data_IF_742937834894
#
_entry.id   IF_742937834894
#
_cell.length_a   1.000
_cell.length_b   1.000
_cell.length_c   1.000
_cell.angle_alpha   90.00
_cell.angle_beta   90.00
_cell.angle_gamma   90.00
#
_symmetry.space_group_name_H-M   'P 1'
#
loop_
_entity.id
_entity.type
_entity.pdbx_description
1 polymer ?
#
# COMPACT_ATOMS: atom_id res chain seq x y z
N UNK A 1 5.55 12.34 6.84
CA UNK A 1 5.41 10.91 6.77
C UNK A 1 6.98 10.53 6.82
N UNK A 2 7.28 10.22 5.47
CA UNK A 2 8.34 9.28 5.10
C UNK A 2 9.66 10.52 4.76
N UNK A 3 9.95 11.38 5.08
CA UNK A 3 10.74 12.38 5.48
C UNK A 3 12.19 11.97 6.12
N UNK A 4 12.84 11.71 5.61
CA UNK A 4 14.44 11.24 5.60
C UNK A 4 14.27 9.42 6.31
N UNK A 5 13.19 8.38 6.39
CA UNK A 5 12.92 7.29 6.21
C UNK A 5 13.25 6.94 5.45
N UNK A 6 13.40 6.87 3.70
CA UNK A 6 13.00 5.79 2.98
C UNK A 6 14.64 5.24 3.04
N UNK A 7 15.63 5.34 3.47
CA UNK A 7 16.86 4.45 4.24
C UNK A 7 16.66 3.86 4.81
N UNK A 8 15.94 3.36 5.62
CA UNK A 8 15.06 2.62 7.27
C UNK A 8 14.22 1.72 6.40
N UNK A 9 13.67 1.99 5.38
CA UNK A 9 11.83 1.62 4.74
C UNK A 9 12.01 0.25 4.45
N UNK A 10 12.95 -0.07 4.07
CA UNK A 10 13.31 -1.65 3.47
C UNK A 10 13.79 -2.55 4.58
N UNK A 11 14.12 -1.78 5.97
CA UNK A 11 14.29 -2.71 7.41
C UNK A 11 12.90 -2.64 8.35
N UNK A 12 12.39 -1.74 7.78
CA UNK A 12 10.98 -1.57 8.67
C UNK A 12 10.11 -2.66 8.20
N UNK A 13 9.97 -2.74 6.66
CA UNK A 13 8.91 -3.25 5.95
C UNK A 13 10.12 -4.16 4.99
N UNK A 14 10.57 -5.07 5.37
CA UNK A 14 11.67 -5.55 4.17
C UNK A 14 10.69 -6.55 3.10
N UNK A 15 11.05 -5.87 1.79
CA UNK A 15 10.48 -6.50 0.64
C UNK A 15 9.99 -8.48 0.94
N UNK A 16 11.01 -9.03 1.02
CA UNK A 16 10.64 -10.38 0.97
C UNK A 16 9.65 -10.77 1.85
N UNK A 17 9.20 -10.28 2.78
CA UNK A 17 7.51 -10.40 3.89
C UNK A 17 6.53 -10.30 2.77
N UNK A 18 6.42 -9.59 1.42
CA UNK A 18 5.38 -9.17 0.40
C UNK A 18 4.94 -10.27 -0.10
N UNK A 19 5.57 -11.13 -0.31
CA UNK A 19 5.63 -12.67 -1.42
C UNK A 19 4.21 -12.72 -1.75
N UNK A 20 3.89 -13.11 -0.17
CA UNK A 20 2.25 -13.74 0.17
C UNK A 20 1.09 -12.80 -0.54
N UNK A 21 1.28 -11.49 0.00
CA UNK A 21 0.23 -10.54 -0.04
C UNK A 21 0.01 -10.37 -1.74
N UNK A 22 1.41 -10.37 -2.19
CA UNK A 22 1.47 -9.71 -4.10
C UNK A 22 0.63 -11.23 -4.24
N UNK A 23 1.01 -12.50 -4.59
CA UNK A 23 0.14 -13.64 -5.10
C UNK A 23 -1.07 -13.95 -4.65
N UNK A 24 -1.54 -12.75 -3.89
CA UNK A 24 -3.05 -13.25 -3.51
C UNK A 24 -3.71 -11.82 -4.38
N UNK A 25 -2.98 -10.60 -4.16
CA UNK A 25 -3.26 -9.60 -5.19
C UNK A 25 -3.17 -9.87 -6.50
N UNK A 26 -2.56 -10.08 -6.89
CA UNK A 26 -2.90 -11.48 -7.98
C UNK A 26 -3.03 -12.34 -8.66
N UNK A 27 -3.86 -13.35 -7.72
CA UNK A 27 -4.97 -13.84 -7.79
C UNK A 27 -6.51 -13.03 -8.06
N UNK A 28 -6.41 -12.71 -6.97
CA UNK A 28 -7.70 -11.52 -6.89
C UNK A 28 -7.72 -10.41 -7.85
N UNK A 29 -6.74 -10.07 -9.06
CA UNK A 29 -6.89 -9.44 -10.60
C UNK A 29 -7.14 -10.61 -11.43
N UNK A 30 -6.54 -11.67 -11.32
CA UNK A 30 -6.93 -12.57 -12.35
C UNK A 30 -8.03 -13.05 -12.22
N UNK A 31 -8.48 -13.03 -11.00
CA UNK A 31 -10.45 -13.80 -11.27
C UNK A 31 -11.28 -13.11 -11.62
N UNK A 32 -10.99 -11.47 -11.18
CA UNK A 32 -12.01 -10.53 -11.75
C UNK A 32 -11.63 -9.46 -12.66
N UNK A 33 -10.75 -9.80 -13.27
CA UNK A 33 -10.14 -9.09 -14.93
C UNK A 33 -11.12 -9.93 -15.93
N UNK A 34 -11.79 -9.40 -16.65
CA UNK A 34 -11.75 -9.89 -17.97
C UNK A 34 -11.00 -9.56 -19.00
N UNK A 35 -10.44 -10.67 -19.71
CA UNK A 35 -9.77 -10.67 -20.56
C UNK A 35 -8.10 -10.69 -20.20
N UNK A 36 -6.87 -10.61 -20.96
CA UNK A 36 -5.43 -10.44 -20.52
C UNK A 36 -5.29 -9.65 -19.22
N UNK A 37 -4.39 -9.84 -18.16
CA UNK A 37 -3.87 -9.40 -17.27
C UNK A 37 -2.71 -9.07 -17.61
N UNK A 38 -2.20 -7.73 -18.19
CA UNK A 38 -0.75 -7.82 -18.84
C UNK A 38 0.03 -6.59 -18.13
N UNK A 39 -0.54 -5.29 -17.59
CA UNK A 39 -0.40 -4.25 -17.02
C UNK A 39 -1.43 -3.98 -15.80
N UNK A 40 -0.60 -3.40 -15.19
CA UNK A 40 -1.28 -3.18 -13.82
C UNK A 40 -0.12 -1.33 -13.29
N UNK A 41 -1.15 -0.68 -12.73
CA UNK A 41 -0.71 0.41 -12.17
C UNK A 41 -1.15 0.56 -11.02
N UNK A 42 -0.16 0.56 -9.95
CA UNK A 42 0.32 0.70 -8.23
C UNK A 42 -0.03 1.87 -7.74
N UNK A 43 -0.78 2.36 -7.33
CA UNK A 43 -1.16 3.92 -6.32
C UNK A 43 -0.78 3.77 -5.13
N UNK A 44 0.39 4.49 -4.96
CA UNK A 44 0.83 4.61 -3.42
C UNK A 44 1.85 3.30 -3.61
N UNK A 45 3.02 3.13 -4.19
CA UNK A 45 3.72 2.08 -4.42
C UNK A 45 4.72 2.09 -3.26
N UNK A 46 5.06 3.42 -2.29
CA UNK A 46 6.28 3.42 -1.47
C UNK A 46 7.16 2.77 -1.81
N UNK A 47 8.39 1.90 -1.43
CA UNK A 47 9.57 1.66 -1.71
C UNK A 47 9.29 0.41 -2.34
N UNK A 48 8.08 0.19 -3.14
CA UNK A 48 8.35 -1.21 -4.12
C UNK A 48 8.33 -2.23 -3.44
N UNK A 49 7.73 -2.74 -2.97
CA UNK A 49 7.38 -4.20 -1.86
C UNK A 49 6.78 -4.81 -3.03
N UNK A 50 5.76 -4.26 -3.10
CA UNK A 50 4.56 -5.59 -3.86
C UNK A 50 4.56 -5.49 -5.37
N UNK A 51 5.57 -4.50 -5.91
CA UNK A 51 5.90 -4.57 -7.38
C UNK A 51 7.17 -5.74 -7.14
N UNK A 52 8.36 -5.93 -6.29
CA UNK A 52 9.50 -6.60 -6.50
C UNK A 52 9.07 -7.56 -6.91
N UNK A 53 7.48 -8.31 -6.45
CA UNK A 53 6.78 -9.71 -6.68
C UNK A 53 5.87 -9.96 -7.69
N UNK A 54 5.78 -8.74 -8.21
CA UNK A 54 3.88 -8.29 -9.20
C UNK A 54 5.01 -8.47 -10.99
N UNK A 55 6.00 -7.79 -10.43
CA UNK A 55 6.70 -7.58 -12.15
C UNK A 55 7.56 -8.68 -12.92
N UNK A 56 7.69 -10.00 -12.17
CA UNK A 56 7.57 -11.13 -12.75
C UNK A 56 6.42 -11.51 -13.65
N UNK A 57 4.95 -10.93 -13.68
CA UNK A 57 4.19 -11.54 -13.88
C UNK A 57 3.52 -10.18 -14.98
N UNK A 58 3.86 -9.16 -14.66
CA UNK A 58 3.16 -7.92 -15.49
C UNK A 58 3.88 -7.30 -15.46
N UNK A 59 3.57 -5.91 -16.71
CA UNK A 59 3.97 -4.77 -16.57
C UNK A 59 3.69 -3.52 -16.04
N UNK A 60 4.78 -3.23 -15.08
CA UNK A 60 4.17 -2.59 -13.86
C UNK A 60 4.10 -0.67 -14.61
N UNK A 61 3.47 -0.13 -13.90
CA UNK A 61 4.14 1.37 -13.86
C UNK A 61 3.43 1.93 -12.19
N UNK A 62 4.60 2.61 -11.54
CA UNK A 62 4.54 2.41 -10.30
C UNK A 62 4.84 3.88 -10.11
N UNK A 63 3.58 4.91 -8.71
CA UNK A 63 3.12 6.10 -8.69
C UNK A 63 2.90 6.09 -7.13
N UNK A 64 3.92 7.34 -7.12
CA UNK A 64 3.94 7.95 -5.31
C UNK A 64 4.14 9.08 -5.28
N UNK A 65 3.28 10.41 -3.90
CA UNK A 65 3.63 11.38 -3.86
C UNK A 65 5.00 11.72 -3.21
N UNK A 66 5.75 10.40 -3.07
CA UNK A 66 6.90 10.89 -1.74
C UNK A 66 8.24 10.58 -2.89
N UNK A 67 9.38 11.51 -3.27
CA UNK A 67 10.11 11.04 -4.78
C UNK A 67 11.69 10.08 -3.70
N UNK A 68 11.34 10.54 -2.51
CA UNK A 68 12.67 9.83 -2.35
C UNK A 68 11.77 7.90 -1.84
N UNK A 69 11.19 7.69 -1.79
CA UNK A 69 9.94 6.32 -2.03
C UNK A 69 10.21 5.88 -3.39
N UNK A 70 9.82 6.60 -4.34
CA UNK A 70 10.31 6.25 -5.57
C UNK A 70 11.74 6.25 -6.05
N UNK A 71 12.72 6.56 -5.39
CA UNK A 71 14.00 6.51 -5.33
C UNK A 71 14.32 5.29 -4.89
N UNK A 72 13.82 4.66 -4.16
CA UNK A 72 14.35 3.67 -2.86
C UNK A 72 13.83 2.57 -3.83
N UNK A 73 12.30 2.54 -4.44
CA UNK A 73 11.67 1.49 -5.69
C UNK A 73 12.58 1.59 -6.30
N UNK A 74 13.17 2.52 -7.45
CA UNK A 74 13.90 2.02 -8.37
C UNK A 74 15.49 0.97 -7.92
N UNK A 75 15.81 0.81 -6.59
CA UNK A 75 17.01 0.32 -6.47
C UNK A 75 16.44 -1.11 -6.73
N UNK A 76 15.52 -1.89 -6.17
CA UNK A 76 15.04 -3.05 -6.22
C UNK A 76 13.91 -3.30 -7.45
N UNK A 77 13.44 -2.23 -8.10
CA UNK A 77 12.69 -2.44 -9.43
C UNK A 77 13.34 -1.58 -10.43
N UNK A 78 14.50 -1.74 -10.84
CA UNK A 78 14.97 -0.08 -12.32
C UNK A 78 14.54 -1.09 -13.33
N UNK A 79 13.74 -1.55 -13.70
CA UNK A 79 13.45 -1.85 -14.87
C UNK A 79 11.51 -1.37 -14.96
N UNK A 80 11.26 -0.84 -13.71
CA UNK A 80 10.23 -0.55 -13.47
C UNK A 80 9.52 0.67 -14.10
N UNK A 81 8.83 1.28 -14.83
CA UNK A 81 8.18 2.83 -14.93
C UNK A 81 7.99 3.19 -13.17
N UNK A 82 8.28 4.29 -13.06
CA UNK A 82 8.27 4.86 -11.84
C UNK A 82 7.77 6.74 -11.88
N UNK A 83 6.65 7.51 -11.65
CA UNK A 83 6.23 8.18 -11.81
C UNK A 83 5.45 8.60 -10.32
N UNK A 84 6.31 10.15 -10.21
CA UNK A 84 5.24 11.00 -8.96
C UNK A 84 4.18 11.10 -9.42
N UNK A 85 3.14 11.18 -8.38
CA UNK A 85 1.63 11.37 -8.51
C UNK A 85 0.66 11.56 -7.14
N UNK A 86 -0.39 11.76 -7.06
CA UNK A 86 -1.29 11.78 -5.85
C UNK A 86 -1.91 10.71 -6.77
N UNK A 87 -2.68 9.72 -5.92
CA UNK A 87 -3.35 9.08 -6.26
C UNK A 87 -4.80 9.26 -6.06
N UNK A 88 -5.23 10.73 -5.63
CA UNK A 88 -6.38 11.50 -5.71
C UNK A 88 -6.77 12.30 -6.85
N UNK A 89 -5.52 12.64 -7.53
CA UNK A 89 -5.68 13.39 -8.77
C UNK A 89 -4.79 12.94 -9.84
N UNK A 90 -4.20 11.96 -9.64
CA UNK A 90 -3.43 11.50 -10.96
C UNK A 90 -4.06 11.54 -12.22
N UNK A 91 -3.56 11.96 -13.39
CA UNK A 91 -4.37 11.52 -14.32
C UNK A 91 -2.79 11.35 -15.59
N UNK A 92 -2.92 10.02 -15.73
CA UNK A 92 -1.94 9.81 -17.13
C UNK A 92 -2.23 9.62 -18.42
N UNK A 93 -3.33 9.83 -18.59
CA UNK A 93 -4.03 9.55 -20.35
C UNK A 93 -4.12 8.04 -20.67
N UNK A 94 -3.79 6.89 -19.97
CA UNK A 94 -3.67 5.90 -20.82
C UNK A 94 -4.32 4.73 -19.43
N UNK A 95 -4.89 3.68 -19.93
CA UNK A 95 -5.41 2.74 -18.83
C UNK A 95 -4.78 1.76 -18.83
N UNK A 96 -5.09 0.48 -17.86
CA UNK A 96 -3.96 -0.73 -17.25
C UNK A 96 -5.20 -1.88 -17.43
N UNK A 97 -5.10 -2.97 -17.69
CA UNK A 97 -6.21 -4.12 -16.89
C UNK A 97 -5.95 -4.23 -15.36
N UNK A 98 -5.42 -3.55 -14.60
CA UNK A 98 -5.42 -3.71 -13.31
C UNK A 98 -4.66 -2.59 -12.64
N UNK A 99 -5.36 -1.76 -11.40
CA UNK A 99 -5.43 -1.03 -10.61
C UNK A 99 -5.00 -2.21 -8.90
N UNK A 100 -4.11 -1.97 -9.02
CA UNK A 100 -3.69 -1.73 -7.15
C UNK A 100 -3.39 -0.76 -6.36
N UNK A 101 -4.10 -1.02 -5.01
CA UNK A 101 -3.87 0.67 -4.23
C UNK A 101 -3.49 -0.59 -2.54
N UNK A 102 -2.51 -1.06 -2.36
CA UNK A 102 -2.54 -1.70 -1.00
C UNK A 102 -2.23 -0.65 0.19
N UNK A 103 -1.75 -0.61 1.08
CA UNK A 103 -1.81 -0.45 2.65
C UNK A 103 -2.21 1.25 2.26
N UNK A 104 -1.29 2.08 1.22
CA UNK A 104 -1.66 3.34 1.07
C UNK A 104 -2.99 4.37 0.80
N UNK A 105 -3.95 3.23 0.47
CA UNK A 105 -5.38 3.88 0.88
C UNK A 105 -5.38 4.28 2.12
N UNK A 106 -5.14 3.66 2.87
CA UNK A 106 -5.29 4.00 4.68
C UNK A 106 -5.15 5.26 4.72
N UNK A 107 -4.12 6.18 3.91
CA UNK A 107 -4.07 7.88 4.24
C UNK A 107 -4.98 8.51 4.13
N UNK A 108 -6.07 7.73 3.48
CA UNK A 108 -7.31 8.30 2.65
C UNK A 108 -8.52 8.85 3.66
N UNK A 109 -8.32 9.79 4.63
CA UNK A 109 -8.58 9.96 5.87
C UNK A 109 -10.27 10.33 6.28
N UNK A 110 -10.66 10.78 5.12
CA UNK A 110 -11.75 11.30 4.63
C UNK A 110 -12.59 10.75 4.05
N UNK A 111 -14.25 10.98 3.63
CA UNK A 111 -14.85 9.96 2.53
C UNK A 111 -14.29 10.63 0.94
N UNK A 112 -14.31 11.96 1.17
CA UNK A 112 -14.34 12.63 -0.03
C UNK A 112 -13.08 12.62 -0.95
N UNK A 113 -11.57 12.34 0.08
CA UNK A 113 -9.86 11.75 -0.82
C UNK A 113 -10.31 10.50 -0.68
N UNK A 114 -11.05 9.53 -0.12
CA UNK A 114 -11.49 8.04 -0.34
C UNK A 114 -12.18 8.17 -1.97
N UNK A 115 -13.05 8.71 -1.74
CA UNK A 115 -14.02 8.74 -3.06
C UNK A 115 -12.81 9.19 -4.34
N UNK A 116 -12.01 9.90 -4.21
CA UNK A 116 -11.39 10.65 -5.00
C UNK A 116 -9.75 9.55 -5.66
N UNK A 117 -9.57 8.80 -4.17
CA UNK A 117 -8.55 7.68 -5.24
C UNK A 117 -9.29 6.76 -5.45
N UNK A 118 -10.54 6.45 -5.24
CA UNK A 118 -11.24 4.82 -6.10
C UNK A 118 -11.55 5.83 -7.74
N UNK A 119 -12.34 7.44 -7.74
CA UNK A 119 -12.17 7.15 -8.99
C UNK A 119 -11.28 7.57 -9.68
N UNK A 120 -9.86 7.88 -9.08
CA UNK A 120 -8.88 7.49 -10.19
C UNK A 120 -8.53 6.25 -10.22
N UNK A 121 -8.38 5.23 -9.25
CA UNK A 121 -8.13 3.86 -9.82
C UNK A 121 -9.26 3.93 -11.38
N UNK A 122 -10.66 3.86 -11.22
CA UNK A 122 -11.52 3.46 -11.97
C UNK A 122 -11.17 4.09 -13.54
N UNK A 123 -10.64 5.68 -13.40
CA UNK A 123 -10.28 6.30 -14.39
C UNK A 123 -9.52 5.70 -15.59
N UNK A 124 -8.29 4.82 -14.61
CA UNK A 124 -7.37 4.44 -15.07
C UNK A 124 -7.59 2.89 -15.66
N UNK A 125 -8.46 2.32 -15.31
CA UNK A 125 -8.51 0.72 -15.74
C UNK A 125 -9.22 1.02 -16.93
N UNK A 126 -9.31 -0.18 -17.91
CA UNK A 126 -9.82 -0.58 -19.12
C UNK A 126 -11.47 -0.89 -18.51
N UNK A 127 -12.10 -0.96 -19.42
CA UNK A 127 -13.51 -1.18 -19.35
C UNK A 127 -13.35 -2.98 -19.34
N UNK A 128 -13.85 -3.65 -18.37
CA UNK A 128 -14.16 -4.92 -17.76
C UNK A 128 -11.85 -5.17 -17.08
N UNK A 129 -11.50 -3.92 -16.36
CA UNK A 129 -10.44 -4.23 -15.65
C UNK A 129 -10.84 -4.61 -14.28
N UNK A 130 -9.90 -4.23 -13.07
CA UNK A 130 -9.92 -4.49 -12.19
C UNK A 130 -9.38 -3.95 -11.15
N UNK A 131 -9.54 -3.06 -10.24
CA UNK A 131 -8.60 -2.63 -9.10
C UNK A 131 -8.89 -3.92 -7.91
N UNK A 132 -7.91 -3.60 -6.94
CA UNK A 132 -7.84 -3.94 -5.71
C UNK A 132 -7.46 -3.31 -5.10
N UNK A 133 -8.09 -2.67 -3.71
CA UNK A 133 -8.01 -2.21 -2.61
C UNK A 133 -7.35 -2.75 -1.44
N UNK A 134 -6.52 -2.83 -0.68
CA UNK A 134 -5.89 -3.10 0.23
C UNK A 134 -5.97 -2.71 2.00
N UNK A 135 -7.07 -2.45 2.12
CA UNK A 135 -6.96 -1.30 3.79
C UNK A 135 -6.42 -2.38 5.15
N UNK A 136 -5.90 -1.86 6.37
CA UNK A 136 -5.07 -2.68 7.19
C UNK A 136 -6.44 -3.31 7.87
N UNK A 137 -7.48 -2.08 7.76
CA UNK A 137 -8.41 -2.18 8.84
C UNK A 137 -9.86 -1.83 8.20
N UNK A 138 -10.75 -2.69 8.22
CA UNK A 138 -12.23 -1.51 8.56
C UNK A 138 -13.06 -1.46 9.99
N UNK A 139 -14.09 -0.63 10.10
CA UNK A 139 -14.14 -0.35 11.11
C UNK A 139 -14.98 -1.91 12.04
N UNK A 140 -15.28 -2.41 11.71
CA UNK A 140 -15.91 -4.11 11.78
C UNK A 140 -14.64 -4.91 12.52
N UNK A 141 -13.64 -5.05 11.91
CA UNK A 141 -12.33 -5.83 12.21
C UNK A 141 -11.40 -5.03 13.53
N UNK A 142 -11.76 -3.62 13.25
CA UNK A 142 -10.56 -2.90 14.01
C UNK A 142 -9.94 -3.33 15.28
N UNK A 143 -9.04 -3.59 16.00
CA UNK A 143 -8.71 -3.62 17.39
C UNK A 143 -7.49 -2.70 17.59
N UNK A 144 -7.45 -2.12 18.77
CA UNK A 144 -6.33 -1.62 19.23
C UNK A 144 -5.18 -2.59 19.63
N UNK A 145 -3.86 -2.49 18.77
CA UNK A 145 -2.80 -3.37 19.12
C UNK A 145 -1.32 -2.88 19.63
N UNK A 146 -0.42 -3.95 20.00
CA UNK A 146 0.80 -3.00 19.70
C UNK A 146 1.67 -4.15 18.66
N UNK A 147 2.95 -4.43 18.07
CA UNK A 147 3.55 -4.80 17.58
C UNK A 147 4.78 -4.11 17.42
N UNK A 148 5.75 -5.21 16.87
CA UNK A 148 7.23 -4.87 17.18
C UNK A 148 7.98 -5.39 16.26
N UNK A 149 9.24 -4.86 15.46
CA UNK A 149 9.43 -5.30 14.34
C UNK A 149 11.38 -4.97 14.06
N UNK A 150 11.39 -5.27 13.04
CA UNK A 150 12.72 -4.40 12.01
C UNK A 150 13.50 -5.00 11.96
N UNK A 151 14.59 -5.01 10.58
CA UNK A 151 15.85 -5.85 10.71
C UNK A 151 16.93 -5.39 10.85
N UNK A 152 18.13 -6.15 10.72
CA UNK A 152 19.91 -5.89 10.39
C UNK A 152 19.85 -5.35 8.61
N UNK A 153 20.26 -4.92 8.27
CA UNK A 153 20.81 -4.68 6.59
C UNK A 153 21.96 -6.04 6.53
N UNK A 154 21.83 -6.68 5.78
CA UNK A 154 22.57 -7.53 4.62
C UNK A 154 24.54 -7.11 5.22
N UNK A 155 24.96 -6.14 5.11
CA UNK A 155 26.06 -5.90 6.20
C UNK A 155 26.60 -6.07 7.50
N UNK A 156 24.95 -6.01 8.32
CA UNK A 156 25.19 -6.62 9.88
C UNK A 156 25.15 -7.76 10.05
N UNK A 157 24.06 -8.34 9.23
CA UNK A 157 24.02 -9.78 9.61
C UNK A 157 25.51 -10.64 9.21
N UNK A 158 26.22 -9.74 7.83
CA UNK A 158 27.34 -10.15 7.25
C UNK A 158 28.63 -9.54 8.33
N UNK A 159 28.25 -9.07 9.61
CA UNK A 159 29.20 -8.79 10.65
C UNK A 159 30.26 -7.90 10.42
N UNK A 160 29.48 -7.04 9.05
CA UNK A 160 30.30 -5.63 8.85
C UNK A 160 29.08 -4.58 9.19
N UNK A 161 30.45 -3.11 9.05
CA UNK A 161 29.38 -1.85 9.47
C UNK A 161 28.07 -1.68 8.49
N UNK A 162 26.91 -1.68 9.50
CA UNK A 162 25.66 -1.14 8.13
C UNK A 162 24.66 -0.93 9.18
N UNK A 163 23.21 -0.44 8.63
CA UNK A 163 22.19 -0.33 9.57
C UNK A 163 21.23 -1.15 10.12
N UNK A 164 20.99 -1.04 10.82
CA UNK A 164 20.09 -1.55 11.96
C UNK A 164 18.09 -0.57 12.31
N UNK A 165 17.22 -1.71 12.11
CA UNK A 165 16.26 -0.73 12.64
C UNK A 165 15.29 -1.63 13.51
N UNK A 166 14.86 -1.31 15.10
CA UNK A 166 14.25 -1.65 15.75
C UNK A 166 12.94 -1.34 16.00
N UNK A 167 11.38 -1.28 16.40
CA UNK A 167 10.65 -0.85 16.63
C UNK A 167 9.43 -1.05 17.13
N UNK A 168 8.98 -0.34 18.20
CA UNK A 168 7.41 -0.44 18.66
C UNK A 168 6.66 -0.14 17.83
N UNK A 169 5.36 -0.18 17.74
CA UNK A 169 4.31 0.23 17.35
C UNK A 169 2.93 0.09 18.10
N UNK A 170 2.04 0.80 18.84
CA UNK A 170 0.77 1.23 18.58
C UNK A 170 -0.02 1.17 17.97
N UNK A 171 -0.91 0.41 17.59
CA UNK A 171 -2.24 1.04 17.09
C UNK A 171 -3.75 1.59 18.00
N UNK A 172 -3.89 2.63 17.97
CA UNK A 172 -5.50 2.77 18.76
C UNK A 172 -6.71 3.70 17.98
N UNK A 173 -7.20 4.32 18.51
CA UNK A 173 -8.80 4.67 17.97
C UNK A 173 -9.01 5.45 19.31
N UNK A 174 -8.70 6.89 19.34
CA UNK A 174 -8.58 7.86 20.25
C UNK A 174 -10.11 8.04 20.18
N UNK A 175 -10.65 8.24 19.01
CA UNK A 175 -11.96 9.01 18.86
C UNK A 175 -13.06 8.08 17.61
N UNK A 176 -13.77 6.70 18.79
CA UNK A 176 -14.35 5.99 17.38
C UNK A 176 -15.67 6.45 17.02
N UNK A 177 -15.88 7.85 17.35
CA UNK A 177 -16.80 8.58 16.56
C UNK A 177 -16.34 9.33 15.41
N UNK A 178 -15.34 9.14 14.80
CA UNK A 178 -14.62 9.47 13.56
C UNK A 178 -14.02 8.84 12.51
N UNK A 179 -13.55 9.02 11.77
CA UNK A 179 -13.05 7.85 10.50
C UNK A 179 -11.59 7.83 10.42
N UNK A 180 -11.16 7.84 11.51
CA UNK A 180 -9.71 7.60 11.62
C UNK A 180 -9.52 7.18 12.80
N UNK A 181 -7.85 5.89 12.59
CA UNK A 181 -7.65 5.35 13.96
C UNK A 181 -6.20 6.18 14.09
N UNK A 182 -5.00 5.66 14.99
CA UNK A 182 -3.50 5.96 15.13
C UNK A 182 -2.97 5.27 14.85
N UNK A 183 -1.65 5.31 14.32
CA UNK A 183 -0.33 4.52 14.26
C UNK A 183 1.14 4.85 15.00
N UNK A 184 1.24 5.11 16.32
CA UNK A 184 2.42 5.21 16.70
C UNK A 184 3.64 4.76 16.77
N UNK A 185 4.55 4.93 16.15
CA UNK A 185 5.44 4.26 16.49
C UNK A 185 7.08 5.01 17.01
N UNK A 186 7.48 3.89 17.92
CA UNK A 186 8.80 4.71 18.60
C UNK A 186 10.13 3.50 18.07
N UNK A 187 11.01 4.35 17.10
CA UNK A 187 11.95 3.62 16.11
C UNK A 187 13.10 3.69 17.00
N UNK A 188 14.59 2.83 17.28
CA UNK A 188 15.51 3.06 17.20
C UNK A 188 16.65 2.39 16.11
N UNK A 189 17.15 3.48 15.39
CA UNK A 189 17.80 3.61 13.98
C UNK A 189 19.87 3.37 14.35
N UNK A 190 19.90 2.22 13.95
CA UNK A 190 21.47 2.17 14.54
C UNK A 190 22.07 2.31 12.81
N UNK A 191 22.98 3.57 12.81
CA UNK A 191 23.65 3.73 11.80
C UNK A 191 25.24 3.16 11.59
N UNK A 192 25.60 2.89 10.60
CA UNK A 192 27.01 2.05 10.23
C UNK A 192 28.22 2.18 10.98
N UNK A 193 28.52 3.74 11.57
CA UNK A 193 29.45 4.22 12.54
C UNK A 193 28.76 3.55 14.00
N UNK A 194 27.81 3.06 14.25
CA UNK A 194 27.52 2.23 15.61
C UNK A 194 26.61 3.27 16.36
N UNK A 195 26.47 4.36 15.95
CA UNK A 195 26.01 5.75 16.66
C UNK A 195 23.64 5.07 16.52
N UNK A 196 23.67 5.31 17.79
CA UNK A 196 21.78 4.78 17.22
C UNK A 196 20.95 6.39 17.89
N UNK A 197 20.07 6.23 16.51
CA UNK A 197 18.95 7.56 16.67
C UNK A 197 17.12 6.40 17.13
N UNK A 198 17.50 7.72 18.00
CA UNK A 198 15.62 7.42 18.60
C UNK A 198 14.38 8.00 17.76
N UNK A 199 13.75 7.52 16.71
CA UNK A 199 12.96 8.34 16.12
C UNK A 199 11.31 8.17 16.56
N UNK A 200 10.47 8.67 16.98
CA UNK A 200 8.97 8.88 16.76
C UNK A 200 8.46 9.06 15.65
N UNK A 201 7.39 8.40 15.04
CA UNK A 201 6.57 8.91 14.04
C UNK A 201 5.17 8.19 14.13
N UNK A 202 4.15 9.59 13.76
CA UNK A 202 2.76 9.01 14.29
C UNK A 202 1.98 9.34 12.83
N UNK A 203 1.08 8.00 12.39
CA UNK A 203 0.27 8.29 11.21
C UNK A 203 -1.27 8.14 11.71
N UNK A 204 -1.82 8.98 10.87
CA UNK A 204 -3.34 8.71 11.35
C UNK A 204 -4.06 8.27 9.76
N UNK A 205 -4.74 7.21 10.02
CA UNK A 205 -4.88 6.81 8.82
C UNK A 205 -6.83 6.52 8.82
N UNK A 206 -6.94 6.50 7.85
CA UNK A 206 -8.79 6.00 7.08
C UNK A 206 -9.92 4.70 7.97
N UNK A 207 -10.31 4.86 8.67
CA UNK A 207 -11.55 3.82 9.52
C UNK A 207 -12.86 3.54 9.31
N UNK A 208 -12.75 3.52 7.85
CA UNK A 208 -14.16 3.46 7.22
C UNK A 208 -15.05 2.07 7.67
N UNK A 209 -16.10 2.01 7.56
CA UNK A 209 -17.09 0.85 7.82
C UNK A 209 -17.28 0.24 6.47
N UNK A 210 -17.15 -1.26 6.00
CA UNK A 210 -17.30 -2.21 5.39
C UNK A 210 -18.30 -1.58 3.90
N UNK A 211 -19.40 -1.27 4.54
CA UNK A 211 -20.45 -0.93 3.87
C UNK A 211 -20.21 0.48 3.02
N UNK A 212 -19.50 1.82 3.57
CA UNK A 212 -18.53 2.75 2.84
C UNK A 212 -18.13 2.23 1.86
N UNK A 213 -17.06 1.39 1.69
CA UNK A 213 -16.20 1.19 1.18
C UNK A 213 -16.77 0.66 -0.34
N UNK A 214 -18.02 -0.37 -0.28
CA UNK A 214 -18.65 -0.60 -1.46
C UNK A 214 -19.49 0.29 -1.66
N UNK A 215 -20.17 1.20 -0.77
CA UNK A 215 -21.02 2.38 -1.31
C UNK A 215 -20.22 3.01 -2.18
N UNK A 216 -19.10 3.60 -1.90
CA UNK A 216 -18.22 4.36 -2.97
C UNK A 216 -17.39 3.75 -3.74
N UNK A 217 -16.96 2.55 -3.51
CA UNK A 217 -17.08 2.04 -5.21
C UNK A 217 -18.01 2.00 -6.54
N UNK A 218 -19.16 1.69 -5.73
CA UNK A 218 -20.53 1.63 -6.42
C UNK A 218 -20.80 2.96 -6.80
N UNK A 219 -21.07 4.36 -6.21
CA UNK A 219 -20.99 5.50 -6.55
C UNK A 219 -20.02 6.22 -7.64
N UNK A 220 -18.75 5.40 -7.65
CA UNK A 220 -17.42 5.62 -8.46
C UNK A 220 -17.92 4.87 -10.06
N UNK A 221 -18.44 3.76 -9.67
CA UNK A 221 -19.09 2.89 -11.23
C UNK A 221 -18.88 1.40 -11.28
N UNK A 222 -17.71 1.56 -10.00
CA UNK A 222 -17.69 -0.19 -10.05
C UNK A 222 -18.67 -1.54 -9.79
N UNK A 223 -18.60 -2.27 -10.27
CA UNK A 223 -18.90 -3.51 -9.89
C UNK A 223 -18.30 -4.02 -8.55
N UNK A 224 -18.88 -3.14 -6.98
CA UNK A 224 -18.12 -3.98 -6.11
C UNK A 224 -17.76 -5.14 -5.58
N UNK A 225 -16.93 -5.63 -4.94
CA UNK A 225 -16.80 -7.27 -4.36
C UNK A 225 -15.58 -6.71 -3.02
N UNK A 226 -16.67 -7.77 -1.76
CA UNK A 226 -15.47 -7.44 -0.46
C UNK A 226 -15.07 -8.79 0.03
N UNK A 227 -13.74 -9.20 -0.05
CA UNK A 227 -13.08 -10.57 -0.45
C UNK A 227 -12.89 -10.57 1.67
N UNK A 228 -13.07 -11.78 2.42
CA UNK A 228 -12.85 -11.59 3.86
C UNK A 228 -12.05 -12.94 3.77
N UNK A 229 -11.68 -13.51 2.84
CA UNK A 229 -10.64 -14.92 3.23
C UNK A 229 -9.35 -14.19 2.98
N UNK A 230 -9.12 -13.27 2.86
CA UNK A 230 -7.64 -12.61 3.03
C UNK A 230 -6.61 -13.85 4.35
N UNK A 231 -5.54 -14.16 4.00
CA UNK A 231 -4.79 -14.96 4.72
C UNK A 231 -4.05 -14.50 5.72
N UNK A 232 -4.12 -12.80 6.34
CA UNK A 232 -3.94 -12.05 7.33
C UNK A 232 -5.29 -11.41 8.04
N UNK A 233 -6.29 -12.13 7.44
CA UNK A 233 -7.68 -11.29 8.04
C UNK A 233 -8.16 -10.09 7.79
N UNK A 234 -7.84 -9.63 7.05
CA UNK A 234 -8.24 -8.21 6.59
C UNK A 234 -9.25 -8.41 5.52
N UNK A 235 -9.66 -7.27 5.67
CA UNK A 235 -11.20 -7.01 4.00
C UNK A 235 -10.03 -6.56 3.24
N UNK A 236 -10.24 -7.56 2.06
CA UNK A 236 -10.18 -6.70 0.77
C UNK A 236 -11.01 -6.27 -0.37
N UNK A 237 -11.34 -4.98 -0.79
CA UNK A 237 -12.23 -4.57 -1.60
C UNK A 237 -11.73 -4.94 -3.90
N UNK A 238 -12.69 -5.47 -4.12
CA UNK A 238 -12.75 -5.57 -5.80
C UNK A 238 -12.99 -4.59 -6.03
N UNK A 239 -13.06 -4.00 -7.03
CA UNK A 239 -14.11 -3.09 -8.00
C UNK A 239 -13.48 -3.43 -9.50
N UNK A 240 -14.30 -4.11 -9.67
CA UNK A 240 -14.41 -4.60 -11.48
C UNK A 240 -15.12 -3.08 -12.42
N UNK A 241 -14.52 -2.70 -13.01
CA UNK A 241 -14.71 -1.50 -14.37
C UNK A 241 -16.19 -2.36 -15.12
N UNK A 242 -17.36 -2.31 -15.22
CA UNK A 242 -18.09 -2.58 -16.12
C UNK A 242 -17.83 -2.76 -18.10
N UNK A 243 -17.72 -3.48 -18.71
CA UNK A 243 -17.49 -3.92 -20.22
C UNK A 243 -17.99 -2.49 -20.85
N UNK A 244 -19.36 -2.09 -21.01
CA UNK A 244 -19.72 -1.41 -21.53
C UNK A 244 -20.24 -0.21 -20.50
#
# INVERSE_FOLDING_TARGET
>A
MYDGMAPWFHLLTPPAEYDGEAAFALTLLRDHVHGPLNTLLELGSGGGNMASHLKRNLTLTLTDVAPDMLALSRTINPEVEHLLGDMRTLRLGRTFDGVLIHDAICYMTTEDTLLQAMATAFEHLRPGGAAVLEPDYVSEIFRPGTDHGGEDSPEVAAGRPGRALRYLEWVTDPDPTDTTYQVDYAMLLRHPDGSVEVRQDRHVEGLFPRATWLKFLADVGFDPIAVDDDPEGRVIFVGRRPRD
#
